data_IF_148511700681
#
_entry.id   IF_148511700681
#
_cell.length_a   1.000
_cell.length_b   1.000
_cell.length_c   1.000
_cell.angle_alpha   90.00
_cell.angle_beta   90.00
_cell.angle_gamma   90.00
#
_symmetry.space_group_name_H-M   'P 1'
#
loop_
_entity.id
_entity.type
_entity.pdbx_description
1 polymer ?
#
# COMPACT_ATOMS: atom_id res chain seq x y z
N UNK A 1 -53.79 29.91 -29.89
CA UNK A 1 -53.71 30.28 -31.75
C UNK A 1 -52.64 31.42 -31.63
N UNK A 2 -51.71 31.28 -31.93
CA UNK A 2 -51.21 30.60 -33.33
C UNK A 2 -49.91 30.83 -33.60
N UNK A 3 -48.18 29.88 -33.61
CA UNK A 3 -47.20 30.11 -34.02
C UNK A 3 -47.38 29.27 -35.39
N UNK A 4 -46.53 29.61 -36.23
CA UNK A 4 -44.91 29.64 -36.26
C UNK A 4 -44.46 30.75 -37.68
N UNK A 5 -43.39 31.29 -37.52
CA UNK A 5 -42.45 32.03 -38.69
C UNK A 5 -41.93 30.83 -38.77
N UNK A 6 -41.82 30.91 -40.63
CA UNK A 6 -40.86 30.18 -41.06
C UNK A 6 -39.57 30.73 -41.85
N UNK A 7 -38.56 30.28 -42.28
CA UNK A 7 -37.27 30.73 -42.73
C UNK A 7 -35.80 30.28 -42.66
N UNK A 8 -35.47 29.45 -43.50
CA UNK A 8 -33.72 28.59 -42.83
C UNK A 8 -33.11 29.27 -43.89
N UNK A 9 -31.61 29.14 -43.36
CA UNK A 9 -30.62 28.84 -44.11
C UNK A 9 -30.35 30.30 -44.78
N UNK A 10 -29.02 30.73 -45.26
CA UNK A 10 -27.42 29.66 -45.44
C UNK A 10 -26.06 30.33 -44.74
N UNK A 11 -25.27 30.09 -44.04
CA UNK A 11 -23.42 29.94 -44.64
C UNK A 11 -22.98 31.05 -44.27
N UNK A 12 -21.71 31.16 -43.34
CA UNK A 12 -20.46 30.26 -43.58
C UNK A 12 -19.31 30.73 -43.11
N UNK A 13 -18.24 29.91 -42.48
CA UNK A 13 -17.19 30.32 -42.23
C UNK A 13 -16.60 30.27 -40.65
N UNK A 14 -15.28 28.87 -41.17
CA UNK A 14 -13.96 28.82 -40.73
C UNK A 14 -13.34 28.82 -38.64
N UNK A 15 -13.21 28.09 -38.25
CA UNK A 15 -12.16 27.79 -37.92
C UNK A 15 -11.10 28.50 -36.77
N UNK A 16 -11.36 27.97 -35.16
CA UNK A 16 -10.95 28.41 -34.37
C UNK A 16 -10.37 27.23 -33.40
N UNK A 17 -10.04 26.51 -33.68
CA UNK A 17 -9.23 25.45 -32.24
C UNK A 17 -7.79 26.22 -32.03
N UNK A 18 -8.24 26.97 -31.24
CA UNK A 18 -7.08 27.25 -30.52
C UNK A 18 -6.06 26.63 -29.42
N UNK A 19 -5.43 26.01 -30.03
CA UNK A 19 -4.41 25.29 -29.55
C UNK A 19 -3.87 25.77 -28.22
N UNK A 20 -4.32 25.42 -27.25
CA UNK A 20 -3.17 25.74 -25.42
C UNK A 20 -1.87 24.90 -26.38
N UNK A 21 -0.75 25.52 -27.01
CA UNK A 21 0.18 24.66 -26.46
C UNK A 21 0.40 24.29 -24.88
N UNK A 22 0.74 22.87 -24.31
CA UNK A 22 1.04 22.15 -23.69
C UNK A 22 2.22 23.63 -23.03
N UNK A 23 2.44 24.29 -22.36
CA UNK A 23 4.18 24.62 -21.78
C UNK A 23 4.56 23.81 -21.24
N UNK A 24 5.79 23.67 -22.14
CA UNK A 24 7.04 23.14 -21.51
C UNK A 24 7.24 22.51 -20.03
N UNK A 25 6.78 24.10 -19.56
CA UNK A 25 7.06 24.05 -18.46
C UNK A 25 6.31 23.12 -16.81
N UNK A 26 5.20 22.78 -17.62
CA UNK A 26 4.14 22.21 -16.79
C UNK A 26 4.53 20.36 -16.55
N UNK A 27 5.65 19.84 -17.27
CA UNK A 27 6.21 18.80 -17.01
C UNK A 27 7.39 18.79 -16.36
N UNK A 28 7.30 19.37 -15.02
CA UNK A 28 8.15 19.48 -13.77
C UNK A 28 7.77 18.73 -12.19
N UNK A 29 7.95 18.40 -11.20
CA UNK A 29 8.79 16.83 -11.31
C UNK A 29 7.95 15.81 -11.04
N UNK A 30 6.82 14.92 -11.11
CA UNK A 30 6.05 14.07 -10.81
C UNK A 30 7.25 12.89 -10.10
N UNK A 31 8.17 12.85 -11.03
CA UNK A 31 8.90 11.56 -10.57
C UNK A 31 10.10 11.39 -9.83
N UNK A 32 10.41 12.65 -9.74
CA UNK A 32 11.46 12.50 -8.28
C UNK A 32 11.08 12.92 -6.87
N UNK A 33 9.71 12.92 -6.73
CA UNK A 33 8.58 12.82 -5.43
C UNK A 33 8.48 11.14 -5.59
N UNK A 34 7.62 10.86 -6.72
CA UNK A 34 7.62 9.31 -6.51
C UNK A 34 8.87 8.25 -6.30
N UNK A 35 9.86 8.47 -7.30
CA UNK A 35 10.99 7.78 -7.21
C UNK A 35 11.78 7.83 -5.66
N UNK A 36 11.92 8.84 -5.08
CA UNK A 36 12.08 9.17 -3.39
C UNK A 36 10.95 8.22 -2.71
N UNK A 37 9.39 8.50 -3.01
CA UNK A 37 8.96 7.41 -2.07
C UNK A 37 9.35 6.38 -2.20
N UNK A 38 9.51 5.37 -3.67
CA UNK A 38 9.34 3.99 -3.99
C UNK A 38 10.84 3.65 -3.37
N UNK A 39 12.03 4.37 -3.47
CA UNK A 39 13.13 4.40 -2.83
C UNK A 39 13.05 3.96 -1.35
N UNK A 40 12.52 4.85 -0.71
CA UNK A 40 11.88 4.84 0.91
C UNK A 40 11.12 3.95 0.77
N UNK A 41 10.40 3.15 0.47
CA UNK A 41 9.84 1.66 0.40
C UNK A 41 10.53 0.50 0.54
N UNK A 42 11.24 0.60 -0.67
CA UNK A 42 11.89 -0.42 -1.08
C UNK A 42 13.19 -0.50 0.20
N UNK A 43 13.50 0.68 0.69
CA UNK A 43 14.73 0.52 1.74
C UNK A 43 14.23 -0.16 3.20
N UNK A 44 12.61 0.51 3.16
CA UNK A 44 12.20 -0.22 4.66
C UNK A 44 11.98 -1.79 4.93
N UNK A 45 11.43 -2.07 3.06
CA UNK A 45 11.11 -3.72 3.16
C UNK A 45 12.31 -4.73 2.81
N UNK A 46 13.74 -3.58 2.19
CA UNK A 46 14.74 -4.43 2.73
C UNK A 46 15.39 -4.78 4.22
N UNK A 47 15.19 -3.41 4.83
CA UNK A 47 15.37 -3.53 6.59
C UNK A 47 14.46 -4.44 7.05
N UNK A 48 13.54 -4.41 7.14
CA UNK A 48 12.58 -5.40 7.56
C UNK A 48 12.84 -7.26 7.26
N UNK A 49 12.90 -7.20 6.21
CA UNK A 49 13.35 -8.56 5.76
C UNK A 49 14.86 -9.25 6.01
N UNK A 50 15.66 -8.23 5.76
CA UNK A 50 16.66 -8.56 6.80
C UNK A 50 16.92 -9.06 8.36
N UNK A 51 16.26 -7.91 8.86
CA UNK A 51 16.04 -8.40 10.49
C UNK A 51 14.85 -9.49 10.34
N UNK A 52 14.04 -9.95 9.69
CA UNK A 52 13.28 -11.43 10.03
C UNK A 52 14.38 -11.90 9.57
N UNK A 53 15.24 -12.37 8.39
CA UNK A 53 16.21 -13.02 7.95
C UNK A 53 16.92 -13.84 8.96
N UNK A 54 17.49 -12.79 9.68
CA UNK A 54 18.51 -12.84 10.49
C UNK A 54 18.42 -13.04 12.04
N UNK A 55 17.24 -12.63 12.34
CA UNK A 55 17.11 -13.38 13.62
C UNK A 55 16.73 -14.96 13.95
N UNK A 56 17.59 -14.88 14.87
CA UNK A 56 17.56 -16.95 15.62
C UNK A 56 16.16 -17.42 15.99
N UNK A 57 15.85 -16.29 16.65
CA UNK A 57 14.29 -16.26 17.42
C UNK A 57 13.47 -16.15 16.74
N UNK A 58 13.38 -16.48 15.35
CA UNK A 58 12.22 -16.34 14.27
C UNK A 58 11.67 -17.50 14.40
N UNK A 59 10.42 -17.99 14.69
CA UNK A 59 10.09 -19.72 14.01
C UNK A 59 9.90 -19.31 12.29
N UNK A 60 9.70 -21.09 12.04
CA UNK A 60 9.38 -21.16 10.87
C UNK A 60 7.79 -20.53 10.67
N UNK A 61 6.90 -20.70 11.56
CA UNK A 61 5.62 -19.93 11.35
C UNK A 61 5.61 -18.46 11.24
N UNK A 62 6.03 -17.91 12.17
CA UNK A 62 6.44 -16.51 12.41
C UNK A 62 7.21 -16.23 10.96
N UNK A 63 7.96 -16.85 10.43
CA UNK A 63 8.75 -16.51 8.51
C UNK A 63 7.66 -16.61 7.92
N UNK A 64 6.28 -17.61 8.29
CA UNK A 64 5.79 -17.84 6.74
C UNK A 64 4.59 -16.43 7.31
N UNK A 65 4.14 -16.11 8.25
CA UNK A 65 3.46 -15.58 8.70
C UNK A 65 3.79 -13.97 7.75
N UNK A 66 5.04 -13.66 8.02
CA UNK A 66 5.87 -12.29 7.86
C UNK A 66 5.95 -12.84 6.69
N UNK A 67 6.02 -13.49 5.88
CA UNK A 67 5.84 -13.33 3.92
C UNK A 67 5.07 -13.09 3.77
N UNK A 68 3.65 -13.73 4.41
CA UNK A 68 2.11 -13.73 3.63
C UNK A 68 1.76 -12.29 3.97
N UNK A 69 2.31 -11.55 4.97
CA UNK A 69 1.69 -10.13 4.84
C UNK A 69 2.62 -9.39 4.51
N UNK A 70 3.15 -9.75 4.25
CA UNK A 70 4.63 -8.48 3.42
C UNK A 70 4.11 -7.77 2.25
N UNK A 71 3.53 -9.36 1.11
CA UNK A 71 2.62 -8.87 -0.37
C UNK A 71 1.52 -7.78 0.30
N UNK A 72 1.09 -8.16 1.63
CA UNK A 72 -0.25 -7.02 1.68
C UNK A 72 0.08 -5.81 2.39
N UNK A 73 1.29 -5.99 3.14
CA UNK A 73 1.46 -5.00 3.99
C UNK A 73 2.46 -3.86 3.59
N UNK A 74 1.99 -2.87 3.64
CA UNK A 74 2.89 -1.80 3.02
C UNK A 74 2.89 -0.62 4.65
N UNK A 75 4.05 0.50 4.18
CA UNK A 75 4.91 1.25 5.28
C UNK A 75 3.30 2.54 5.39
N UNK A 76 2.54 2.56 4.65
CA UNK A 76 2.11 4.08 4.12
C UNK A 76 0.37 3.44 5.12
N UNK A 77 0.25 2.23 4.91
CA UNK A 77 -1.08 1.98 5.27
C UNK A 77 -0.86 0.89 6.24
N UNK A 78 -1.97 1.10 7.00
CA UNK A 78 -2.54 -0.65 7.98
C UNK A 78 -3.34 -0.99 7.64
N UNK A 79 -3.62 -2.50 7.26
CA UNK A 79 -4.73 -3.32 6.69
C UNK A 79 -4.84 -4.24 7.74
N UNK A 80 -6.46 -4.56 8.07
CA UNK A 80 -7.03 -5.39 8.66
C UNK A 80 -6.69 -6.69 8.30
N UNK A 81 -6.57 -7.31 9.18
CA UNK A 81 -6.06 -8.95 9.11
C UNK A 81 -7.03 -9.63 9.92
N UNK A 82 -7.53 -10.52 9.46
CA UNK A 82 -8.35 -11.46 10.46
C UNK A 82 -6.51 -13.08 10.64
N UNK A 83 -7.26 -13.68 11.72
CA UNK A 83 -6.23 -14.85 12.25
C UNK A 83 -6.61 -15.72 11.50
N UNK A 84 -8.06 -16.28 11.58
CA UNK A 84 -8.64 -17.29 10.71
C UNK A 84 -8.37 -17.18 9.58
N UNK A 85 -8.71 -16.27 8.16
CA UNK A 85 -8.32 -16.40 7.14
C UNK A 85 -6.98 -16.42 6.64
N UNK A 86 -5.56 -16.14 7.93
CA UNK A 86 -4.06 -15.82 8.27
C UNK A 86 -4.12 -17.55 8.53
N UNK A 87 -4.59 -18.27 8.93
CA UNK A 87 -4.13 -19.76 9.47
C UNK A 87 -5.08 -20.50 8.33
N UNK A 88 -6.29 -20.32 7.73
CA UNK A 88 -6.53 -20.95 6.31
C UNK A 88 -5.41 -21.00 5.53
N UNK A 89 -5.87 -19.75 4.53
CA UNK A 89 -4.32 -19.53 4.00
C UNK A 89 -3.68 -19.74 4.02
N UNK A 90 -2.90 -20.09 5.17
CA UNK A 90 -1.27 -21.05 5.57
C UNK A 90 -1.09 -22.32 5.91
N UNK A 91 -2.41 -23.01 5.89
CA UNK A 91 -3.07 -24.39 6.57
C UNK A 91 -2.02 -24.51 8.22
N UNK A 92 -2.29 -23.24 8.60
CA UNK A 92 -2.10 -23.38 10.18
C UNK A 92 -2.90 -23.45 11.35
N UNK A 93 -2.74 -23.69 12.17
CA UNK A 93 -3.76 -23.73 13.26
C UNK A 93 -3.33 -22.22 14.19
N UNK A 94 -4.73 -22.14 13.97
CA UNK A 94 -4.77 -20.87 14.72
C UNK A 94 -3.99 -20.27 16.10
N UNK A 95 -3.80 -20.77 17.12
CA UNK A 95 -2.83 -20.47 17.97
C UNK A 95 -1.53 -20.72 17.22
N UNK A 96 -0.90 -21.11 16.61
CA UNK A 96 0.67 -21.17 15.61
C UNK A 96 0.46 -19.49 15.64
N UNK A 97 -0.62 -19.27 14.66
CA UNK A 97 -0.44 -18.10 13.63
C UNK A 97 -0.41 -16.68 15.00
N UNK A 98 -1.35 -16.92 16.05
CA UNK A 98 -1.33 -15.75 17.03
C UNK A 98 -0.25 -15.51 17.84
N UNK A 99 0.80 -16.96 18.21
CA UNK A 99 2.22 -16.89 18.26
C UNK A 99 2.68 -16.35 17.65
N UNK A 100 3.11 -17.23 16.48
CA UNK A 100 3.56 -15.71 15.39
C UNK A 100 3.22 -14.35 15.47
N UNK A 101 2.11 -13.84 15.10
CA UNK A 101 1.82 -12.64 15.19
C UNK A 101 2.14 -11.88 16.59
N UNK A 102 2.49 -12.40 18.17
CA UNK A 102 2.36 -12.35 19.32
C UNK A 102 4.15 -11.94 18.89
N UNK A 103 4.92 -13.00 18.06
CA UNK A 103 6.51 -12.93 18.17
C UNK A 103 7.03 -11.29 17.24
N UNK A 104 6.36 -11.18 16.55
CA UNK A 104 6.68 -10.24 15.24
C UNK A 104 6.02 -8.99 15.78
N UNK A 105 5.11 -8.63 16.83
CA UNK A 105 4.82 -7.56 17.75
C UNK A 105 5.82 -7.76 18.35
N UNK A 106 6.06 -8.36 19.25
CA UNK A 106 7.48 -8.22 20.60
C UNK A 106 8.99 -7.42 19.69
N UNK A 107 9.22 -8.30 18.77
CA UNK A 107 10.36 -8.02 17.54
C UNK A 107 10.18 -6.68 17.11
N UNK A 108 8.92 -5.75 16.75
CA UNK A 108 8.69 -4.49 16.54
C UNK A 108 8.79 -4.74 14.83
N UNK A 109 8.22 -5.43 14.58
CA UNK A 109 8.35 -6.15 13.41
C UNK A 109 7.11 -5.60 12.72
N UNK A 110 5.89 -5.92 13.05
CA UNK A 110 4.46 -5.81 13.46
C UNK A 110 4.14 -4.80 14.29
N UNK A 111 3.94 -3.57 13.82
CA UNK A 111 2.75 -2.57 14.60
C UNK A 111 1.28 -2.32 14.73
N UNK A 112 0.77 -3.08 16.07
CA UNK A 112 -1.20 -3.20 16.09
C UNK A 112 -1.31 -1.79 16.46
N UNK A 113 -2.40 -1.25 15.16
CA UNK A 113 -2.62 -0.08 15.46
C UNK A 113 -4.01 -0.34 15.97
N UNK A 114 -5.10 -0.81 15.47
CA UNK A 114 -6.72 -0.67 15.99
C UNK A 114 -7.39 -2.15 15.71
N UNK A 115 -8.26 -2.00 16.34
CA UNK A 115 -9.42 -3.34 16.16
C UNK A 115 -10.77 -2.90 15.08
N UNK A 116 -10.36 -3.11 14.02
CA UNK A 116 -12.11 -3.05 13.26
C UNK A 116 -12.58 -4.12 13.39
N UNK A 117 -13.66 -4.36 13.98
CA UNK A 117 -14.79 -5.30 14.30
C UNK A 117 -13.78 -6.76 14.92
N UNK A 118 -13.57 -7.62 14.15
CA UNK A 118 -12.80 -8.67 14.51
C UNK A 118 -11.66 -8.72 14.09
N UNK A 119 -11.11 -7.93 12.92
CA UNK A 119 -10.24 -7.85 12.29
C UNK A 119 -8.75 -6.74 13.68
N UNK A 120 -7.92 -7.04 13.48
CA UNK A 120 -7.01 -6.49 14.32
C UNK A 120 -5.89 -5.97 12.92
N UNK A 121 -5.63 -4.42 13.02
CA UNK A 121 -5.20 -3.56 11.88
C UNK A 121 -3.75 -3.62 12.67
N UNK A 122 -2.98 -4.25 11.31
CA UNK A 122 -1.52 -4.08 11.15
C UNK A 122 -0.49 -3.34 10.00
N UNK A 123 0.35 -2.47 10.55
CA UNK A 123 1.38 -2.08 9.91
C UNK A 123 2.88 -2.65 9.80
N UNK A 124 3.87 -2.51 9.01
CA UNK A 124 5.23 -2.54 9.44
C UNK A 124 5.51 -1.59 10.24
N UNK A 125 6.61 -2.04 10.36
CA UNK A 125 7.44 -0.72 11.26
C UNK A 125 8.15 -0.12 10.67
N UNK A 126 8.31 1.18 10.05
CA UNK A 126 9.33 1.97 9.24
C UNK A 126 10.70 2.24 10.38
N UNK A 127 10.03 2.31 11.21
CA UNK A 127 11.74 2.32 12.26
C UNK A 127 12.47 1.55 13.03
N UNK A 128 12.33 0.48 11.88
CA UNK A 128 13.30 -0.70 11.98
C UNK A 128 14.39 -0.86 11.57
N UNK A 129 15.26 -0.07 12.27
CA UNK A 129 16.53 0.02 12.08
C UNK A 129 17.52 -1.01 12.12
N UNK A 130 18.36 -1.41 10.91
CA UNK A 130 18.14 -3.14 11.08
C UNK A 130 19.51 -3.50 12.12
N UNK A 131 19.18 -3.34 13.29
CA UNK A 131 20.22 -3.71 14.35
C UNK A 131 19.73 -3.71 16.37
N UNK A 132 18.81 -3.82 16.28
CA UNK A 132 18.58 -4.06 17.58
C UNK A 132 17.33 -5.36 18.15
N UNK A 133 17.02 -6.50 17.65
CA UNK A 133 16.68 -7.16 18.49
C UNK A 133 16.84 -8.69 19.17
#
# INVERSE_FOLDING_TARGET
>A
MTQPNTGSQTSSGTAGLRGATPNHSDYRPSNLTTLRTEATMLHHHDVISRAVSTDREITLEALRVFTYLSRRLHFDRSVPVLQSELADALGMQRPNVNRAIKLLETKQILLRESKLGRAITFRLNPGLEGGRA
#
